data_IF_157694465710
#
_entry.id   IF_157694465710
#
_cell.length_a   1.000
_cell.length_b   1.000
_cell.length_c   1.000
_cell.angle_alpha   90.00
_cell.angle_beta   90.00
_cell.angle_gamma   90.00
#
_symmetry.space_group_name_H-M   'P 1'
#
loop_
_entity.id
_entity.type
_entity.pdbx_description
1 polymer ?
#
# COMPACT_ATOMS: atom_id res chain seq x y z
N UNK A 1 -4.77 4.44 -8.80
CA UNK A 1 -3.38 3.93 -8.02
C UNK A 1 -4.67 3.02 -7.35
N UNK A 2 -5.43 2.71 -6.34
CA UNK A 2 -6.48 2.28 -5.45
C UNK A 2 -7.02 0.88 -6.42
N UNK A 3 -7.55 1.05 -7.06
CA UNK A 3 -8.09 -0.05 -8.08
C UNK A 3 -6.98 -0.85 -8.38
N UNK A 4 -5.74 -0.01 -8.94
CA UNK A 4 -4.75 -1.15 -8.96
C UNK A 4 -4.19 -2.27 -7.52
N UNK A 5 -3.98 -1.78 -6.70
CA UNK A 5 -3.50 -2.08 -5.66
C UNK A 5 -5.08 -3.12 -5.13
N UNK A 6 -5.99 -2.84 -5.50
CA UNK A 6 -7.15 -4.07 -4.90
C UNK A 6 -7.07 -5.07 -6.34
N UNK A 7 -6.99 -4.56 -7.32
CA UNK A 7 -6.69 -5.96 -8.65
C UNK A 7 -5.26 -6.60 -8.36
N UNK A 8 -4.63 -6.43 -7.50
CA UNK A 8 -3.09 -7.09 -7.19
C UNK A 8 -3.36 -7.76 -5.87
N UNK A 9 -4.15 -7.19 -4.78
CA UNK A 9 -4.58 -7.68 -3.91
C UNK A 9 -5.58 -9.17 -3.95
N UNK A 10 -6.84 -8.73 -4.95
CA UNK A 10 -7.78 -9.98 -5.35
C UNK A 10 -6.68 -11.10 -6.29
N UNK A 11 -5.80 -11.16 -6.83
CA UNK A 11 -5.37 -11.25 -8.00
C UNK A 11 -4.19 -12.46 -6.90
N UNK A 12 -3.53 -11.52 -5.60
CA UNK A 12 -2.98 -12.96 -4.77
C UNK A 12 -3.43 -13.64 -3.94
N UNK A 13 -4.37 -13.23 -3.54
CA UNK A 13 -5.04 -13.32 -2.01
C UNK A 13 -6.49 -13.90 -2.01
N UNK A 14 -7.28 -13.34 -3.14
CA UNK A 14 -8.72 -13.65 -3.16
C UNK A 14 -9.08 -15.09 -3.83
N UNK A 15 -9.88 -15.88 -3.00
CA UNK A 15 -10.57 -16.92 -3.51
C UNK A 15 -10.53 -17.09 -4.80
N UNK A 16 -11.14 -18.45 -6.07
CA UNK A 16 -11.44 -18.26 -7.27
C UNK A 16 -12.76 -17.38 -7.47
N UNK A 17 -13.92 -17.93 -6.52
CA UNK A 17 -15.04 -17.53 -6.22
C UNK A 17 -15.34 -15.72 -6.31
N UNK A 18 -14.09 -15.21 -5.59
CA UNK A 18 -14.02 -13.47 -5.12
C UNK A 18 -13.76 -13.09 -6.34
N UNK A 19 -12.43 -13.66 -7.04
CA UNK A 19 -11.81 -13.15 -8.13
C UNK A 19 -12.92 -13.01 -9.48
N UNK A 20 -13.80 -14.15 -9.27
CA UNK A 20 -15.02 -13.76 -10.69
C UNK A 20 -15.82 -12.72 -10.12
N UNK A 21 -16.06 -12.59 -9.09
CA UNK A 21 -17.07 -11.67 -8.27
C UNK A 21 -16.48 -9.88 -8.89
N UNK A 22 -14.90 -9.98 -8.28
CA UNK A 22 -14.30 -8.96 -8.51
C UNK A 22 -14.68 -8.25 -9.71
N UNK A 23 -14.35 -9.44 -10.71
CA UNK A 23 -14.47 -8.84 -12.25
C UNK A 23 -15.84 -8.11 -13.02
N UNK A 24 -16.57 -9.17 -12.28
CA UNK A 24 -18.46 -8.83 -12.36
C UNK A 24 -18.85 -8.11 -12.27
N UNK A 25 -17.90 -7.55 -11.53
CA UNK A 25 -19.00 -6.04 -10.06
C UNK A 25 -18.10 -5.42 -9.54
N UNK A 26 -16.50 -4.68 -10.56
CA UNK A 26 -15.55 -4.03 -9.82
C UNK A 26 -15.83 -2.86 -8.54
N UNK A 27 -17.26 -2.66 -8.66
CA UNK A 27 -17.73 -1.77 -7.23
C UNK A 27 -18.10 -2.26 -5.85
N UNK A 28 -17.95 -3.26 -5.77
CA UNK A 28 -18.64 -3.97 -5.00
C UNK A 28 -17.43 -4.79 -4.17
N UNK A 29 -16.09 -4.57 -4.71
CA UNK A 29 -15.06 -4.40 -4.02
C UNK A 29 -14.72 -5.54 -2.71
N UNK A 30 -14.92 -6.20 -2.30
CA UNK A 30 -14.83 -6.95 -0.82
C UNK A 30 -13.62 -6.56 -0.15
N UNK A 31 -12.54 -5.67 -1.10
CA UNK A 31 -11.58 -5.43 -1.15
C UNK A 31 -10.89 -3.84 -0.81
N UNK A 32 -11.89 -2.54 -0.52
CA UNK A 32 -12.00 -1.26 -0.86
C UNK A 32 -10.23 -0.67 0.05
N UNK A 33 -9.73 -0.37 -1.11
CA UNK A 33 -8.88 0.50 -0.58
C UNK A 33 -9.20 1.57 0.56
N UNK A 34 -8.90 2.01 1.68
CA UNK A 34 -8.86 3.08 2.29
C UNK A 34 -8.06 3.83 2.54
N UNK A 35 -7.75 4.86 2.35
CA UNK A 35 -6.84 5.85 2.02
C UNK A 35 -6.59 6.99 3.44
N UNK A 36 -5.31 6.25 3.93
CA UNK A 36 -5.00 7.63 5.15
C UNK A 36 -5.00 8.72 4.91
N UNK A 37 -6.06 9.87 6.06
CA UNK A 37 -6.05 11.30 5.91
C UNK A 37 -4.57 12.44 5.72
N UNK A 38 -4.06 11.74 6.27
CA UNK A 38 -2.70 12.63 6.39
C UNK A 38 -1.20 12.45 6.08
N UNK A 39 -1.11 11.59 5.08
CA UNK A 39 0.01 11.07 4.17
C UNK A 39 -0.77 10.54 2.72
N UNK A 40 -1.89 10.32 2.64
CA UNK A 40 -2.16 9.86 1.29
C UNK A 40 -1.61 7.88 1.10
N UNK A 41 -1.59 7.19 2.30
CA UNK A 41 -0.90 5.84 2.63
C UNK A 41 -1.73 4.86 2.57
N UNK A 42 -2.42 4.16 1.27
CA UNK A 42 -3.31 2.90 0.74
C UNK A 42 -3.23 2.31 1.68
N UNK A 43 -4.41 1.22 2.25
CA UNK A 43 -4.39 0.51 2.68
C UNK A 43 -5.76 -0.63 1.76
N UNK A 44 -5.07 -1.77 2.06
CA UNK A 44 -5.79 -2.90 1.34
C UNK A 44 -5.87 -4.15 1.47
N UNK A 45 -7.07 -4.64 2.05
CA UNK A 45 -7.17 -6.07 2.68
C UNK A 45 -7.36 -6.35 3.71
N UNK A 46 -7.77 -7.29 4.59
CA UNK A 46 -7.57 -7.84 5.62
C UNK A 46 -6.52 -8.43 6.42
N UNK A 47 -5.98 -9.82 5.96
CA UNK A 47 -5.15 -10.77 6.19
C UNK A 47 -4.46 -11.62 5.12
N UNK A 48 -3.35 -11.45 4.63
CA UNK A 48 -2.27 -10.17 4.76
C UNK A 48 -3.21 -9.33 4.28
N UNK A 49 -2.30 -7.91 4.78
CA UNK A 49 -2.84 -6.57 4.23
C UNK A 49 -1.84 -5.70 3.24
N UNK A 50 -2.00 -5.10 2.38
CA UNK A 50 -1.12 -4.74 1.66
C UNK A 50 -1.48 -3.18 2.21
N UNK A 51 0.25 -2.32 2.31
CA UNK A 51 -0.03 -0.80 2.33
C UNK A 51 0.90 -0.13 1.68
N UNK A 52 0.48 0.82 0.38
CA UNK A 52 0.92 1.95 0.09
C UNK A 52 1.37 2.88 0.61
N UNK A 53 2.54 2.94 0.55
CA UNK A 53 3.34 4.38 0.86
C UNK A 53 3.63 5.02 -0.14
N UNK A 54 3.84 6.69 -0.49
CA UNK A 54 4.58 7.12 -1.10
C UNK A 54 5.96 6.99 -0.79
N UNK A 55 7.05 6.92 -1.87
CA UNK A 55 8.43 7.10 -1.36
C UNK A 55 9.15 8.32 -1.88
N UNK A 56 9.35 9.02 -0.86
CA UNK A 56 10.26 10.40 -0.92
C UNK A 56 11.16 10.53 -1.90
N UNK A 57 12.43 9.53 -1.21
CA UNK A 57 13.55 8.74 -2.13
C UNK A 57 13.87 7.19 -2.31
N UNK A 58 14.14 6.88 -3.60
CA UNK A 58 14.41 5.89 -4.30
C UNK A 58 15.94 5.63 -4.67
N UNK A 59 16.97 4.69 -4.01
CA UNK A 59 18.17 4.75 -4.62
C UNK A 59 18.40 3.30 -4.82
N UNK A 60 18.94 3.09 -5.92
CA UNK A 60 19.91 1.96 -6.65
C UNK A 60 21.31 2.40 -6.09
N UNK A 61 21.41 1.47 -4.86
CA UNK A 61 23.07 1.54 -5.25
C UNK A 61 23.46 -0.38 -5.10
N UNK A 62 24.65 -0.65 -5.99
CA UNK A 62 24.83 -1.70 -6.17
C UNK A 62 23.48 -2.59 -7.30
N UNK A 63 23.12 -3.91 -5.70
CA UNK A 63 21.92 -4.19 -5.67
C UNK A 63 20.76 -4.41 -4.99
N UNK A 64 21.31 -3.27 -4.28
CA UNK A 64 20.22 -2.96 -3.37
C UNK A 64 19.28 -1.98 -3.42
N UNK A 65 18.59 -2.01 -3.76
CA UNK A 65 17.04 -0.84 -3.81
C UNK A 65 16.90 -0.50 -2.36
N UNK A 66 16.71 0.95 -1.95
CA UNK A 66 16.56 1.21 -0.78
C UNK A 66 15.44 2.51 -1.18
N UNK A 67 14.40 2.33 -0.56
CA UNK A 67 12.96 3.32 -0.31
C UNK A 67 13.05 4.25 0.91
N UNK A 68 13.34 5.65 1.00
CA UNK A 68 12.78 6.27 2.09
C UNK A 68 11.18 7.16 2.16
N UNK A 69 10.48 6.65 3.03
CA UNK A 69 8.94 7.01 2.89
C UNK A 69 8.91 7.47 4.58
N UNK A 70 7.94 8.42 4.92
CA UNK A 70 7.21 9.07 5.58
C UNK A 70 5.91 8.24 5.84
N UNK A 71 6.16 8.23 7.95
CA UNK A 71 4.58 7.53 8.06
C UNK A 71 3.99 8.04 8.91
N UNK A 72 2.58 9.17 9.35
CA UNK A 72 2.14 8.93 10.57
C UNK A 72 2.13 8.43 11.32
N UNK A 73 3.26 8.84 12.86
CA UNK A 73 2.94 8.14 13.78
C UNK A 73 2.22 8.72 15.11
N UNK A 74 1.82 10.03 14.74
CA UNK A 74 1.16 10.49 15.81
C UNK A 74 -0.42 11.08 15.16
N UNK A 75 -1.24 10.49 15.26
CA UNK A 75 -3.02 10.99 14.33
C UNK A 75 -3.78 11.57 15.48
N UNK A 76 -3.31 11.59 16.54
CA UNK A 76 -4.44 12.90 17.74
C UNK A 76 -4.75 14.24 17.20
N UNK A 77 -3.78 14.75 17.08
CA UNK A 77 -3.67 15.70 16.03
C UNK A 77 -3.93 15.72 14.77
N UNK A 78 -5.14 15.93 14.38
CA UNK A 78 -5.52 15.88 12.53
C UNK A 78 -4.65 16.90 12.08
N UNK A 79 -4.54 18.51 11.99
CA UNK A 79 -4.00 19.46 12.14
C UNK A 79 -2.37 19.46 12.27
N UNK A 80 -1.90 18.62 12.86
CA UNK A 80 -0.52 18.94 12.74
C UNK A 80 -0.07 17.48 13.44
N UNK A 81 -0.19 16.37 11.99
CA UNK A 81 0.32 14.59 11.90
C UNK A 81 1.91 15.05 12.25
N UNK A 82 2.54 13.67 13.28
CA UNK A 82 3.87 13.86 13.31
C UNK A 82 4.21 12.65 12.48
N UNK A 83 5.33 12.87 11.68
CA UNK A 83 5.45 12.41 10.71
C UNK A 83 6.95 11.51 11.33
N UNK A 84 7.20 10.39 11.07
CA UNK A 84 8.65 9.26 11.38
C UNK A 84 9.25 9.24 9.67
N UNK A 85 10.37 9.40 9.56
CA UNK A 85 10.81 9.13 8.48
C UNK A 85 11.37 7.62 8.55
N UNK A 86 11.13 6.55 7.61
CA UNK A 86 11.26 5.45 7.81
C UNK A 86 12.26 5.04 6.43
N UNK A 87 13.43 4.08 6.54
CA UNK A 87 14.07 3.38 5.13
C UNK A 87 13.50 1.89 5.14
N UNK A 88 13.60 0.74 3.84
CA UNK A 88 13.82 -0.28 3.20
C UNK A 88 14.41 -0.30 2.55
N UNK A 89 15.45 -1.41 2.50
CA UNK A 89 16.41 -1.62 1.55
C UNK A 89 16.07 -3.41 1.29
N UNK A 90 15.85 -3.21 -0.17
CA UNK A 90 15.51 -4.46 -0.76
C UNK A 90 16.78 -5.14 -2.00
N UNK A 91 17.04 -6.77 -1.45
CA UNK A 91 18.00 -6.48 -2.76
C UNK A 91 17.16 -7.27 -3.77
N UNK A 92 17.99 -6.61 -5.04
CA UNK A 92 17.12 -7.09 -6.30
C UNK A 92 18.40 -7.92 -6.77
N UNK A 93 17.82 -9.34 -7.35
CA UNK A 93 18.88 -9.95 -7.94
C UNK A 93 18.46 -9.60 -9.65
N UNK A 94 19.62 -9.14 -10.59
CA UNK A 94 19.70 -8.35 -11.86
C UNK A 94 19.62 -10.03 -12.39
#
# INVERSE_FOLDING_TARGET
>A
MAAFMEQLYVDRHASIREKLGYKKHCKLAAYAVSTDMFNGTMHCGHEPFFICVFANKIVLRENNLEFHYRIAVNRDDPMNPIFEARSQTITVDV
#
